data_IF_565355712446
#
_entry.id   IF_565355712446
#
_cell.length_a   1.000
_cell.length_b   1.000
_cell.length_c   1.000
_cell.angle_alpha   90.00
_cell.angle_beta   90.00
_cell.angle_gamma   90.00
#
_symmetry.space_group_name_H-M   'P 1'
#
loop_
_entity.id
_entity.type
_entity.pdbx_description
1 polymer ?
#
# COMPACT_ATOMS: atom_id res chain seq x y z
N UNK A 1 -1.10 16.61 -2.70
CA UNK A 1 -2.54 16.20 -1.93
C UNK A 1 -3.87 15.69 -3.00
N UNK A 2 -3.85 17.08 -3.71
CA UNK A 2 -4.58 16.53 -5.16
C UNK A 2 -3.77 15.74 -5.89
N UNK A 3 -2.74 16.00 -6.44
CA UNK A 3 -1.57 15.56 -7.47
C UNK A 3 -1.54 13.84 -7.03
N UNK A 4 -1.46 13.28 -6.00
CA UNK A 4 -1.38 11.72 -6.03
C UNK A 4 -2.68 11.33 -6.17
N UNK A 5 -4.07 11.65 -5.66
CA UNK A 5 -5.07 11.03 -5.67
C UNK A 5 -5.14 11.57 -7.56
N UNK A 6 -5.10 12.48 -8.04
CA UNK A 6 -4.94 12.87 -9.22
C UNK A 6 -4.74 11.66 -10.14
N UNK A 7 -2.74 11.04 -9.86
CA UNK A 7 -2.13 10.35 -10.67
C UNK A 7 -3.31 8.89 -10.82
N UNK A 8 -3.61 8.65 -9.47
CA UNK A 8 -4.19 7.53 -9.42
C UNK A 8 -5.80 7.65 -10.06
N UNK A 9 -6.58 8.42 -9.67
CA UNK A 9 -7.75 9.04 -10.38
C UNK A 9 -7.37 8.73 -12.17
N UNK A 10 -6.27 9.57 -12.85
CA UNK A 10 -5.80 8.65 -13.65
C UNK A 10 -5.44 8.23 -14.68
N UNK A 11 -4.59 7.15 -13.74
CA UNK A 11 -4.32 5.63 -13.71
C UNK A 11 -5.25 5.10 -14.52
N UNK A 12 -6.68 5.23 -14.33
CA UNK A 12 -8.05 4.65 -14.41
C UNK A 12 -8.06 4.56 -15.87
N UNK A 13 -8.22 6.01 -16.31
CA UNK A 13 -8.54 6.47 -17.82
C UNK A 13 -7.71 6.08 -18.64
N UNK A 14 -6.30 6.23 -18.02
CA UNK A 14 -4.98 6.10 -18.92
C UNK A 14 -4.47 4.04 -19.56
N UNK A 15 -5.20 3.44 -18.24
CA UNK A 15 -5.08 2.18 -18.64
C UNK A 15 -6.44 1.32 -19.45
N UNK A 16 -7.61 2.01 -19.40
CA UNK A 16 -8.41 1.63 -19.84
C UNK A 16 -8.34 1.75 -21.26
N UNK A 17 -7.76 2.68 -21.64
CA UNK A 17 -7.52 4.03 -23.03
C UNK A 17 -5.93 2.67 -23.67
N UNK A 18 -5.58 2.37 -22.80
CA UNK A 18 -3.88 1.27 -23.56
C UNK A 18 -4.48 0.06 -24.00
N UNK A 19 -6.03 -0.24 -22.60
CA UNK A 19 -6.31 -1.77 -22.84
C UNK A 19 -7.48 -1.52 -24.54
N UNK A 20 -8.00 -0.58 -24.57
CA UNK A 20 -8.57 -0.70 -26.18
C UNK A 20 -7.65 0.02 -27.08
N UNK A 21 -6.69 0.44 -26.80
CA UNK A 21 -5.86 0.41 -27.70
C UNK A 21 -5.00 -0.70 -28.62
N UNK A 22 -4.47 -2.04 -27.17
CA UNK A 22 -3.73 -3.10 -27.38
C UNK A 22 -5.03 -4.25 -27.72
N UNK A 23 -6.38 -3.83 -27.07
CA UNK A 23 -7.35 -4.61 -27.74
C UNK A 23 -7.60 -4.76 -29.43
N UNK A 24 -7.68 -3.24 -29.47
CA UNK A 24 -8.16 -3.10 -31.30
C UNK A 24 -6.70 -3.37 -32.12
N UNK A 25 -5.49 -3.24 -31.24
CA UNK A 25 -4.00 -3.74 -32.02
C UNK A 25 -4.00 -4.96 -32.82
N UNK A 26 -4.38 -5.61 -31.86
CA UNK A 26 -3.86 -6.97 -31.57
C UNK A 26 -5.08 -8.32 -31.39
N UNK A 27 -5.27 -8.40 -29.87
CA UNK A 27 -6.46 -9.53 -29.30
C UNK A 27 -6.44 -9.28 -27.79
N UNK A 28 -7.25 -9.73 -26.62
CA UNK A 28 -7.76 -9.07 -25.79
C UNK A 28 -6.66 -8.94 -24.91
N UNK A 29 -5.77 -10.40 -25.26
CA UNK A 29 -4.44 -10.30 -24.32
C UNK A 29 -3.51 -9.57 -24.10
N UNK A 30 -3.19 -8.98 -25.44
CA UNK A 30 -2.22 -7.61 -25.86
C UNK A 30 -2.78 -6.67 -24.93
N UNK A 31 -4.44 -6.13 -25.30
CA UNK A 31 -5.56 -5.11 -24.44
C UNK A 31 -5.09 -5.30 -22.94
N UNK A 32 -5.06 -6.21 -22.64
CA UNK A 32 -4.97 -6.91 -20.82
C UNK A 32 -3.63 -6.11 -20.41
N UNK A 33 -2.47 -6.53 -21.52
CA UNK A 33 -1.20 -6.39 -21.00
C UNK A 33 -0.75 -5.32 -21.24
N UNK A 34 -0.95 -4.36 -21.99
CA UNK A 34 -1.70 -3.00 -22.02
C UNK A 34 -1.79 -2.15 -21.18
N UNK A 35 -2.79 -2.56 -20.73
CA UNK A 35 -3.50 -2.01 -19.67
C UNK A 35 -2.72 -1.76 -18.20
N UNK A 36 -2.75 -2.82 -17.85
CA UNK A 36 -1.98 -3.39 -16.59
C UNK A 36 -0.79 -2.79 -17.02
N UNK A 37 0.38 -2.88 -17.95
CA UNK A 37 1.49 -2.01 -18.09
C UNK A 37 1.40 -0.36 -17.62
N UNK A 38 0.06 0.16 -18.46
CA UNK A 38 0.41 1.37 -18.23
C UNK A 38 -0.35 1.58 -16.69
N UNK A 39 -0.94 0.88 -15.96
CA UNK A 39 -1.27 1.05 -14.57
C UNK A 39 -0.29 0.83 -13.58
N UNK A 40 0.59 -0.02 -13.78
CA UNK A 40 1.58 0.02 -12.92
C UNK A 40 2.84 1.11 -13.09
N UNK A 41 3.05 1.11 -14.32
CA UNK A 41 3.52 2.87 -14.36
C UNK A 41 3.29 4.19 -13.48
N UNK A 42 1.47 4.13 -13.69
CA UNK A 42 1.07 5.42 -12.93
C UNK A 42 0.86 5.39 -11.05
N UNK A 43 1.07 3.78 -10.98
CA UNK A 43 0.90 3.09 -9.99
C UNK A 43 2.24 3.59 -8.84
N UNK A 44 3.31 3.19 -9.37
CA UNK A 44 4.82 3.33 -9.03
C UNK A 44 4.52 4.27 -9.11
N UNK A 45 4.68 5.42 -10.31
CA UNK A 45 4.76 6.70 -10.15
C UNK A 45 3.98 7.81 -8.67
N UNK A 46 2.36 7.43 -8.49
CA UNK A 46 1.90 7.55 -7.42
C UNK A 46 2.64 6.82 -6.36
N UNK A 47 3.36 6.04 -5.99
CA UNK A 47 4.11 5.52 -4.51
C UNK A 47 5.21 6.45 -4.75
N UNK A 48 6.25 6.26 -5.99
CA UNK A 48 7.41 7.52 -5.71
C UNK A 48 6.77 9.04 -5.07
N UNK A 49 5.81 9.70 -5.60
CA UNK A 49 4.87 10.86 -5.35
C UNK A 49 4.55 10.65 -3.56
N UNK A 50 4.61 9.72 -3.28
CA UNK A 50 4.32 9.60 -1.90
C UNK A 50 5.42 9.94 -1.10
N UNK A 51 6.99 9.55 -1.46
CA UNK A 51 7.95 10.12 -0.43
C UNK A 51 8.18 11.44 -0.81
N UNK A 52 7.93 12.16 -2.01
CA UNK A 52 7.68 13.74 -2.17
C UNK A 52 6.70 14.69 -1.34
N UNK A 53 5.51 14.10 -1.07
CA UNK A 53 4.49 14.98 -0.52
C UNK A 53 4.70 15.17 1.11
N UNK A 54 4.74 16.53 1.83
CA UNK A 54 4.98 16.60 3.37
C UNK A 54 3.94 16.60 3.91
N UNK A 55 2.80 15.89 3.64
CA UNK A 55 2.25 15.86 4.39
C UNK A 55 0.57 14.52 3.48
N UNK A 56 0.18 13.62 4.52
CA UNK A 56 -0.66 12.60 3.85
C UNK A 56 -1.88 12.32 4.67
N UNK A 57 -3.08 11.90 3.82
CA UNK A 57 -4.26 12.06 4.26
C UNK A 57 -4.40 10.46 5.09
N UNK A 58 -5.38 10.66 5.71
CA UNK A 58 -6.11 8.83 6.23
C UNK A 58 -6.61 8.49 4.58
N UNK A 59 -7.33 8.71 3.51
CA UNK A 59 -7.24 8.76 2.58
C UNK A 59 -6.28 7.92 1.37
N UNK A 60 -5.04 8.90 1.66
CA UNK A 60 -3.37 8.28 0.99
C UNK A 60 -3.33 6.61 1.59
N UNK A 61 -3.45 6.51 3.23
CA UNK A 61 -3.15 5.58 3.74
C UNK A 61 -4.41 4.40 3.24
N UNK A 62 -5.97 4.56 2.82
CA UNK A 62 -6.55 3.60 1.89
C UNK A 62 -5.63 3.24 0.49
N UNK A 63 -5.20 4.40 0.22
CA UNK A 63 -5.69 4.10 -1.38
C UNK A 63 -4.40 2.78 -1.41
N UNK A 64 -3.10 2.56 -0.84
CA UNK A 64 -2.75 0.73 -1.50
C UNK A 64 -3.73 -0.70 -1.77
N UNK A 65 -4.58 -0.55 -0.51
CA UNK A 65 -5.49 -1.48 -0.34
C UNK A 65 -6.23 -1.51 -1.26
N UNK A 66 -7.10 -0.57 -1.53
CA UNK A 66 -7.91 -0.30 -2.67
C UNK A 66 -7.51 -0.74 -4.14
N UNK A 67 -6.06 -0.49 -4.38
CA UNK A 67 -5.20 -0.64 -5.29
C UNK A 67 -5.03 -2.34 -5.34
N UNK A 68 -4.44 -2.89 -4.37
CA UNK A 68 -4.02 -4.31 -4.39
C UNK A 68 -5.35 -5.34 -4.42
N UNK A 69 -7.20 -4.50 -4.03
CA UNK A 69 -8.17 -5.31 -4.18
C UNK A 69 -8.44 -5.27 -6.22
N UNK A 70 -7.96 -4.18 -6.68
CA UNK A 70 -8.67 -3.68 -7.65
C UNK A 70 -8.12 -4.39 -8.62
N UNK A 71 -6.26 -4.64 -8.66
CA UNK A 71 -5.38 -5.26 -9.55
C UNK A 71 -5.29 -6.94 -9.43
N UNK A 72 -5.74 -7.41 -8.11
CA UNK A 72 -5.76 -8.40 -7.54
C UNK A 72 -7.02 -9.40 -8.34
N UNK A 73 -8.07 -8.10 -8.41
CA UNK A 73 -9.19 -8.43 -9.18
C UNK A 73 -8.98 -8.48 -10.77
N UNK A 74 -8.10 -7.83 -11.11
CA UNK A 74 -7.94 -7.53 -12.77
C UNK A 74 -7.22 -8.82 -13.23
N UNK A 75 -6.06 -9.18 -12.58
CA UNK A 75 -5.20 -10.28 -13.03
C UNK A 75 -5.60 -11.45 -12.24
N UNK A 76 -6.76 -12.01 -11.97
CA UNK A 76 -7.43 -13.06 -11.66
C UNK A 76 -7.71 -13.61 -12.71
N UNK A 77 -8.05 -13.42 -13.67
CA UNK A 77 -8.53 -14.22 -14.96
C UNK A 77 -7.35 -14.61 -15.79
N UNK A 78 -6.12 -13.87 -15.52
CA UNK A 78 -4.81 -14.45 -15.74
C UNK A 78 -3.66 -15.30 -15.10
N UNK A 79 -4.58 -15.71 -13.86
CA UNK A 79 -3.93 -16.54 -12.54
C UNK A 79 -4.11 -17.70 -13.05
N UNK A 80 -3.34 -18.42 -14.28
CA UNK A 80 -3.80 -20.30 -14.05
C UNK A 80 -2.95 -20.64 -13.03
N UNK A 81 -3.80 -21.37 -11.79
CA UNK A 81 -3.01 -22.60 -11.20
C UNK A 81 -2.06 -21.90 -10.35
N UNK A 82 -0.84 -21.20 -10.18
CA UNK A 82 -0.23 -20.95 -9.34
C UNK A 82 -0.56 -19.70 -8.75
N UNK A 83 -0.97 -18.51 -9.12
CA UNK A 83 -1.27 -17.10 -8.34
C UNK A 83 -2.26 -16.70 -7.61
N UNK A 84 -3.34 -17.69 -7.63
CA UNK A 84 -4.09 -17.26 -6.24
C UNK A 84 -3.47 -17.59 -5.04
N UNK A 85 -1.94 -17.51 -4.75
CA UNK A 85 -1.25 -17.89 -3.83
C UNK A 85 -0.82 -16.23 -3.03
N UNK A 86 -0.29 -15.58 -4.21
CA UNK A 86 0.14 -14.31 -4.47
C UNK A 86 -0.86 -13.29 -4.07
N UNK A 87 -1.96 -13.19 -4.54
CA UNK A 87 -2.76 -12.15 -4.02
C UNK A 87 -3.18 -12.00 -2.05
N UNK A 88 -3.19 -12.88 -1.56
CA UNK A 88 -3.46 -12.47 -0.25
C UNK A 88 -2.22 -11.99 0.19
N UNK A 89 -1.02 -12.27 -0.55
CA UNK A 89 0.57 -11.44 -0.03
C UNK A 89 0.18 -10.29 -0.52
N UNK A 90 0.08 -9.98 -1.49
CA UNK A 90 -0.21 -8.55 -1.78
C UNK A 90 -1.09 -7.63 -1.09
N UNK A 91 -2.18 -8.21 -1.31
CA UNK A 91 -3.30 -7.28 -0.10
C UNK A 91 -2.59 -7.17 1.29
N UNK A 92 -1.93 -8.17 1.89
CA UNK A 92 -1.35 -7.62 3.08
C UNK A 92 -0.24 -7.34 3.11
N UNK A 93 0.47 -6.78 2.31
CA UNK A 93 1.98 -6.24 1.91
C UNK A 93 1.00 -4.70 1.88
N UNK A 94 -0.34 -4.24 1.42
CA UNK A 94 -1.42 -3.27 1.24
C UNK A 94 -1.57 -3.03 2.38
N UNK A 95 -2.14 -3.58 2.82
CA UNK A 95 -2.70 -3.66 4.48
C UNK A 95 -1.51 -2.91 5.35
N UNK A 96 -0.60 -3.66 5.70
CA UNK A 96 0.75 -3.20 5.68
C UNK A 96 1.39 -1.49 6.12
N UNK A 97 1.17 -2.02 4.76
CA UNK A 97 1.82 -0.34 4.36
C UNK A 97 0.45 1.19 4.34
N UNK A 98 -0.63 0.55 4.00
CA UNK A 98 -1.54 1.37 4.78
C UNK A 98 -1.35 1.81 6.59
N UNK A 99 -1.59 0.98 7.28
CA UNK A 99 -1.52 0.61 8.62
C UNK A 99 -0.35 2.08 8.67
N UNK A 100 0.89 1.34 8.50
CA UNK A 100 2.07 2.06 8.56
C UNK A 100 1.78 3.86 8.27
N UNK A 101 1.31 3.79 7.11
CA UNK A 101 1.06 5.41 6.62
C UNK A 101 -0.04 5.91 7.72
N UNK A 102 -0.68 5.11 8.09
CA UNK A 102 -1.74 5.74 9.16
C UNK A 102 -1.40 6.29 10.66
N UNK A 103 -0.36 5.45 10.59
CA UNK A 103 0.21 5.43 11.97
C UNK A 103 1.17 6.58 11.90
N UNK A 104 2.18 6.68 10.70
CA UNK A 104 2.81 7.66 10.54
C UNK A 104 1.77 8.93 10.53
N UNK A 105 1.26 9.00 10.04
CA UNK A 105 0.06 10.51 9.99
C UNK A 105 0.13 10.67 11.54
N UNK A 106 -0.62 9.25 11.94
CA UNK A 106 -1.14 10.26 13.63
C UNK A 106 -0.33 10.46 14.64
N UNK A 107 1.10 9.92 14.07
CA UNK A 107 2.24 9.92 15.82
C UNK A 107 3.86 10.40 15.33
N UNK A 108 3.43 11.25 13.27
CA UNK A 108 4.51 12.21 12.98
C UNK A 108 5.64 11.67 12.96
N UNK A 109 5.32 10.24 12.80
CA UNK A 109 6.81 9.03 13.20
C UNK A 109 7.38 9.50 10.98
N UNK A 110 8.71 9.93 11.47
CA UNK A 110 9.91 9.62 10.28
C UNK A 110 9.41 9.00 9.15
N UNK A 111 9.39 9.07 7.69
CA UNK A 111 8.76 8.70 6.86
C UNK A 111 9.58 7.74 5.77
N UNK A 112 11.33 7.74 6.29
CA UNK A 112 12.11 6.83 6.22
C UNK A 112 11.60 5.17 6.54
N UNK A 113 10.42 5.51 7.70
CA UNK A 113 9.95 4.12 7.98
C UNK A 113 8.92 3.18 7.08
N UNK A 114 8.51 3.98 5.79
CA UNK A 114 7.52 4.01 5.23
C UNK A 114 8.40 2.84 4.03
N UNK A 115 9.74 3.38 3.77
CA UNK A 115 10.46 2.48 3.03
C UNK A 115 10.36 1.11 2.51
N UNK A 116 10.53 0.31 3.86
CA UNK A 116 10.33 -0.94 3.35
C UNK A 116 9.02 -1.29 3.54
N UNK A 117 8.04 -0.96 4.32
CA UNK A 117 6.71 -1.48 3.32
C UNK A 117 6.43 -1.77 2.18
N UNK A 118 6.60 0.03 2.00
CA UNK A 118 7.08 0.33 0.46
C UNK A 118 7.03 -0.42 -0.91
N UNK A 119 8.51 -0.74 -0.18
CA UNK A 119 9.53 -1.74 -1.08
C UNK A 119 8.91 -3.23 -0.94
N UNK A 120 8.29 -4.12 -0.21
CA UNK A 120 7.73 -5.14 0.21
C UNK A 120 6.28 -4.57 -0.64
N UNK A 121 5.33 -4.12 -0.50
CA UNK A 121 4.16 -4.17 -1.56
C UNK A 121 4.67 -3.59 -2.81
N UNK A 122 5.38 -2.64 -3.30
CA UNK A 122 6.23 -2.72 -4.64
C UNK A 122 6.44 -4.37 -5.40
N UNK A 123 7.35 -5.30 -4.47
CA UNK A 123 7.31 -6.24 -5.08
C UNK A 123 6.81 -7.34 -5.14
N UNK A 124 5.15 -7.85 -4.35
CA UNK A 124 4.27 -7.84 -4.43
C UNK A 124 3.62 -7.38 -4.91
N UNK A 125 3.59 -6.53 -6.09
CA UNK A 125 2.89 -5.81 -7.30
C UNK A 125 3.32 -6.63 -8.97
N UNK A 126 4.51 -7.13 -8.58
CA UNK A 126 5.10 -7.16 -9.94
C UNK A 126 4.52 -8.76 -10.09
N UNK A 127 3.93 -8.63 -11.31
CA UNK A 127 3.74 -10.46 -12.32
C UNK A 127 4.65 -11.32 -12.12
N UNK A 128 5.95 -11.16 -11.63
CA UNK A 128 7.11 -11.87 -11.38
C UNK A 128 6.42 -12.87 -10.26
N UNK A 129 6.37 -14.13 -11.19
CA UNK A 129 6.45 -15.37 -9.85
C UNK A 129 7.39 -16.10 -9.47
N UNK A 130 8.57 -15.05 -9.38
CA UNK A 130 9.68 -15.68 -9.08
C UNK A 130 9.73 -14.39 -7.39
N UNK A 131 10.62 -14.93 -6.57
CA UNK A 131 10.70 -16.14 -6.34
C UNK A 131 8.76 -16.54 -5.67
N UNK A 132 8.80 -18.33 -5.49
CA UNK A 132 7.38 -18.40 -5.10
C UNK A 132 6.97 -18.55 -3.72
N UNK A 133 5.85 -18.71 -3.11
CA UNK A 133 5.31 -18.24 -2.09
C UNK A 133 5.76 -18.23 -0.68
N UNK A 134 7.46 -18.89 -0.29
CA UNK A 134 7.64 -18.78 0.67
C UNK A 134 8.52 -17.27 0.36
N UNK A 135 8.78 -16.83 -0.39
CA UNK A 135 9.10 -15.54 -0.42
C UNK A 135 8.52 -14.65 -0.15
N UNK A 136 7.00 -14.71 -0.65
CA UNK A 136 5.86 -14.01 -0.80
C UNK A 136 5.65 -13.93 0.97
N UNK A 137 5.60 -14.95 1.63
CA UNK A 137 5.30 -15.25 2.96
C UNK A 137 7.03 -14.38 4.18
N UNK A 138 7.93 -14.68 3.47
CA UNK A 138 9.30 -14.26 4.04
C UNK A 138 9.18 -12.83 3.64
N UNK A 139 8.73 -12.36 2.58
CA UNK A 139 8.94 -10.52 2.38
C UNK A 139 7.64 -9.68 3.51
N UNK A 140 6.32 -10.64 3.37
CA UNK A 140 5.26 -10.24 4.21
C UNK A 140 5.62 -10.31 5.65
N UNK A 141 5.72 -11.49 6.06
CA UNK A 141 6.42 -12.07 7.62
C UNK A 141 7.35 -10.57 8.02
N UNK A 142 8.62 -10.90 7.09
CA UNK A 142 9.62 -9.44 7.53
C UNK A 142 8.97 -8.16 7.25
N UNK A 143 8.03 -7.54 6.67
CA UNK A 143 7.38 -6.46 6.50
C UNK A 143 6.22 -6.41 7.35
N UNK A 144 5.93 -6.73 8.41
CA UNK A 144 5.16 -7.00 9.50
C UNK A 144 6.01 -6.91 11.03
N UNK A 145 6.84 -7.81 10.64
CA UNK A 145 8.33 -7.74 12.05
C UNK A 145 8.77 -6.21 12.24
N UNK A 146 9.21 -5.93 10.74
CA UNK A 146 9.96 -4.78 10.58
C UNK A 146 9.13 -3.11 10.93
N UNK A 147 7.98 -3.04 10.83
CA UNK A 147 7.05 -2.48 11.49
C UNK A 147 6.15 -2.50 12.42
N UNK A 148 6.19 -3.80 13.48
CA UNK A 148 5.57 -3.93 14.67
C UNK A 148 7.08 -3.50 15.21
N UNK A 149 8.66 -4.13 15.24
CA UNK A 149 9.41 -3.55 16.05
C UNK A 149 9.62 -2.04 16.34
N UNK A 150 9.40 -1.23 15.02
CA UNK A 150 9.82 -0.22 15.10
C UNK A 150 8.63 0.94 15.68
N UNK A 151 7.27 0.17 15.33
CA UNK A 151 5.77 0.37 16.36
C UNK A 151 6.24 0.58 17.57
N UNK A 152 6.99 -0.83 18.25
CA UNK A 152 7.06 -0.32 19.62
C UNK A 152 8.00 0.32 20.26
N UNK A 153 9.23 0.54 19.24
CA UNK A 153 9.74 1.45 19.61
C UNK A 153 9.99 2.73 19.52
N UNK A 154 8.85 3.36 18.54
CA UNK A 154 8.37 5.05 18.36
C UNK A 154 7.31 5.10 18.89
N UNK A 155 6.22 4.08 18.17
CA UNK A 155 4.64 5.13 18.60
C UNK A 155 4.53 4.76 20.08
N UNK A 156 4.54 3.11 20.73
CA UNK A 156 4.37 2.81 21.50
C UNK A 156 4.16 3.25 22.73
N UNK A 157 5.86 4.16 23.08
CA UNK A 157 6.15 5.07 24.29
C UNK A 157 5.40 6.29 24.34
N UNK A 158 4.70 6.74 23.32
CA UNK A 158 4.11 8.21 23.20
C UNK A 158 2.59 7.54 23.57
N UNK A 159 2.26 6.30 22.92
CA UNK A 159 1.02 5.67 23.40
C UNK A 159 0.40 5.70 25.08
N UNK A 160 1.94 4.89 25.52
CA UNK A 160 1.60 5.02 26.90
C UNK A 160 2.09 6.49 28.18
N UNK A 161 2.09 7.16 27.06
CA UNK A 161 2.31 8.54 27.45
C UNK A 161 1.04 9.24 27.28
N UNK A 162 0.60 9.51 26.61
CA UNK A 162 -1.00 10.25 26.14
C UNK A 162 -1.45 9.24 27.70
N UNK A 163 -1.78 7.72 27.28
CA UNK A 163 -2.57 7.36 28.32
C UNK A 163 -2.71 7.33 29.62
N UNK A 164 -1.08 7.49 30.22
CA UNK A 164 -1.15 7.82 31.28
C UNK A 164 -1.42 9.15 31.46
N UNK A 165 -1.10 10.28 30.52
CA UNK A 165 -1.19 12.08 31.22
C UNK A 165 -2.94 11.91 31.12
N UNK A 166 -3.79 10.85 30.30
CA UNK A 166 -5.37 11.15 30.22
C UNK A 166 -5.73 10.61 31.72
N UNK A 167 -4.75 9.12 31.89
CA UNK A 167 -5.47 8.36 33.29
C UNK A 167 -4.71 9.79 35.06
N UNK A 168 -4.04 10.11 34.84
CA UNK A 168 -3.57 10.91 35.97
C UNK A 168 -4.12 12.08 35.80
N UNK A 169 -4.45 12.75 34.64
CA UNK A 169 -5.16 14.19 34.46
C UNK A 169 -6.42 14.26 35.35
N UNK A 170 -7.00 12.69 34.95
CA UNK A 170 -8.29 13.16 35.51
C UNK A 170 -8.65 12.91 36.98
N UNK A 171 -7.68 12.91 38.02
CA UNK A 171 -7.80 13.08 39.24
C UNK A 171 -7.38 14.20 39.86
N UNK A 172 -7.14 15.57 39.00
CA UNK A 172 -7.33 16.79 39.36
C UNK A 172 -8.46 17.84 39.45
N UNK A 173 -9.62 17.36 38.70
CA UNK A 173 -10.75 18.20 38.76
C UNK A 173 -11.61 17.87 40.30
N UNK A 174 -11.55 19.04 41.03
CA UNK A 174 -12.07 19.06 42.20
C UNK A 174 -12.93 19.18 42.00
N UNK A 175 -14.42 18.13 42.62
CA UNK A 175 -15.69 18.28 42.41
C UNK A 175 -16.18 19.71 43.12
N UNK A 176 -16.17 20.76 42.62
CA UNK A 176 -16.95 21.69 43.32
C UNK A 176 -18.05 21.75 43.43
#
# INVERSE_FOLDING_TARGET
>A
MWKTALIGVLSFPFSGLAFVIGWAARDLRTGVIAGAAVFTVFFVASIVSLFFIKTYTYLDAALPLVFAVFWSAALAPFSFGASLFSAPAFIGAALVLGACMALAKRWETDKRWLIFPAIVFLYEMLPLNIPGQFDDLFALSGSVGYSLVLFLKRAWPQIVRELAEKHLGRTEEPRG
#
